data_IF_007530038905
#
_entry.id   IF_007530038905
#
_cell.length_a   1.000
_cell.length_b   1.000
_cell.length_c   1.000
_cell.angle_alpha   90.00
_cell.angle_beta   90.00
_cell.angle_gamma   90.00
#
_symmetry.space_group_name_H-M   'P 1'
#
loop_
_entity.id
_entity.type
_entity.pdbx_description
1 polymer ?
#
# COMPACT_ATOMS: atom_id res chain seq x y z
N UNK A 1 -39.99 5.33 0.02
CA UNK A 1 -40.52 3.72 0.37
C UNK A 1 -39.09 3.23 1.26
N UNK A 2 -39.01 2.58 2.43
CA UNK A 2 -38.46 2.48 3.36
C UNK A 2 -38.24 0.51 2.93
N UNK A 3 -37.08 0.05 2.16
CA UNK A 3 -37.07 -1.16 1.73
C UNK A 3 -35.61 -1.70 2.89
N UNK A 4 -35.70 -2.74 3.84
CA UNK A 4 -34.92 -3.31 4.47
C UNK A 4 -33.76 -4.05 4.11
N UNK A 5 -32.40 -3.94 4.23
CA UNK A 5 -31.38 -4.72 3.92
C UNK A 5 -30.09 -5.25 4.71
N UNK A 6 -30.07 -6.24 4.83
CA UNK A 6 -29.07 -6.80 5.83
C UNK A 6 -27.96 -6.11 6.35
N UNK A 7 -27.53 -6.68 7.13
CA UNK A 7 -26.79 -5.59 7.89
C UNK A 7 -25.18 -6.03 8.43
N UNK A 8 -23.92 -5.48 8.60
CA UNK A 8 -22.95 -6.08 9.45
C UNK A 8 -22.70 -5.49 10.74
N UNK A 9 -22.23 -6.18 11.60
CA UNK A 9 -21.76 -5.43 13.02
C UNK A 9 -20.02 -5.48 13.27
N UNK A 10 -20.12 -4.72 14.09
CA UNK A 10 -18.60 -4.05 14.44
C UNK A 10 -18.19 -3.98 16.23
N UNK A 11 -17.65 -4.57 16.48
CA UNK A 11 -17.44 -4.45 18.40
C UNK A 11 -16.30 -3.81 18.51
N UNK A 12 -16.24 -2.74 19.43
CA UNK A 12 -15.12 -1.82 19.92
C UNK A 12 -15.25 -2.35 20.88
N UNK A 13 -14.37 -3.43 21.85
CA UNK A 13 -14.19 -4.12 22.89
C UNK A 13 -14.20 -2.44 24.08
N UNK A 14 -14.92 -1.95 23.89
CA UNK A 14 -14.63 -0.95 25.58
C UNK A 14 -14.55 -1.39 27.10
N UNK A 15 -12.84 -0.78 27.26
CA UNK A 15 -12.66 -1.80 28.75
C UNK A 15 -13.15 -1.56 30.24
N UNK A 16 -13.92 -1.98 30.64
CA UNK A 16 -14.52 -2.11 31.99
C UNK A 16 -13.45 -1.93 32.76
N UNK A 17 -13.29 -0.85 33.33
CA UNK A 17 -12.39 -0.58 34.43
C UNK A 17 -12.64 -0.89 35.95
N UNK A 18 -12.16 -2.18 36.17
CA UNK A 18 -11.93 -2.36 37.54
C UNK A 18 -10.52 -2.66 37.92
N UNK A 19 -9.94 -1.69 38.66
CA UNK A 19 -8.71 -1.05 39.57
C UNK A 19 -7.94 -2.76 40.11
N UNK A 20 -7.19 -2.74 39.33
CA UNK A 20 -6.32 -3.66 40.34
C UNK A 20 -4.63 -3.24 39.41
N UNK A 21 -3.26 -3.52 39.98
CA UNK A 21 -2.10 -2.50 39.65
C UNK A 21 -1.26 -4.19 39.36
N UNK A 22 -0.87 -3.52 37.88
CA UNK A 22 0.45 -4.22 37.41
C UNK A 22 0.61 -5.57 36.82
N UNK A 23 0.05 -5.93 35.99
CA UNK A 23 -0.14 -7.11 35.07
C UNK A 23 0.73 -6.34 33.79
N UNK A 24 2.05 -6.65 33.53
CA UNK A 24 3.06 -6.22 32.67
C UNK A 24 2.39 -6.61 31.13
N UNK A 25 1.62 -5.71 29.88
CA UNK A 25 0.90 -6.01 29.35
C UNK A 25 1.75 -7.04 28.28
N UNK A 26 2.34 -7.52 28.22
CA UNK A 26 2.63 -8.41 26.71
C UNK A 26 1.12 -8.42 25.83
N UNK A 27 1.08 -7.46 25.36
CA UNK A 27 0.37 -7.03 23.99
C UNK A 27 0.45 -7.89 23.13
N UNK A 28 -0.21 -9.24 23.46
CA UNK A 28 -0.56 -10.71 22.65
C UNK A 28 -2.12 -10.58 23.21
N UNK A 29 -3.40 -9.85 22.71
CA UNK A 29 -4.27 -9.82 23.04
C UNK A 29 -4.99 -10.93 22.40
N UNK A 30 -6.22 -11.57 22.81
CA UNK A 30 -6.26 -13.06 22.51
C UNK A 30 -7.10 -12.54 20.80
N UNK A 31 -7.01 -13.57 20.00
CA UNK A 31 -7.32 -13.80 18.81
C UNK A 31 -8.61 -14.38 18.30
N UNK A 32 -10.00 -13.82 19.50
CA UNK A 32 -11.30 -14.88 19.52
C UNK A 32 -12.03 -13.80 19.54
N UNK A 33 -12.92 -14.11 18.66
CA UNK A 33 -14.27 -13.22 18.62
C UNK A 33 -15.15 -14.03 19.26
N UNK A 34 -16.28 -13.14 19.74
CA UNK A 34 -17.43 -14.00 20.53
C UNK A 34 -18.35 -15.24 19.64
N UNK A 35 -18.82 -16.29 20.21
CA UNK A 35 -19.51 -17.11 19.67
C UNK A 35 -20.26 -16.45 18.05
N UNK A 36 -20.08 -17.25 17.34
CA UNK A 36 -21.58 -16.77 16.01
C UNK A 36 -20.11 -15.58 15.44
N UNK A 37 -19.64 -14.64 15.51
CA UNK A 37 -18.65 -13.87 15.35
C UNK A 37 -17.28 -14.58 14.33
N UNK A 38 -16.76 -13.38 13.05
CA UNK A 38 -15.57 -13.72 12.20
C UNK A 38 -14.75 -12.45 12.65
N UNK A 39 -13.52 -13.71 12.89
CA UNK A 39 -12.52 -12.81 12.81
C UNK A 39 -12.16 -12.38 11.16
N UNK A 40 -11.73 -10.96 10.97
CA UNK A 40 -11.08 -10.83 10.02
C UNK A 40 -10.35 -9.31 9.92
N UNK A 41 -9.40 -9.91 9.07
CA UNK A 41 -8.31 -8.66 9.63
C UNK A 41 -8.34 -8.22 10.92
N UNK A 42 -8.14 -8.72 11.86
CA UNK A 42 -8.20 -8.30 13.31
C UNK A 42 -9.16 -7.36 14.25
N UNK A 43 -10.67 -7.73 13.40
CA UNK A 43 -11.76 -6.95 14.03
C UNK A 43 -12.69 -8.46 13.97
N UNK A 44 -13.74 -8.06 14.57
CA UNK A 44 -15.29 -9.22 14.83
C UNK A 44 -16.25 -8.69 13.88
N UNK A 45 -16.65 -9.38 12.90
CA UNK A 45 -18.03 -9.08 11.87
C UNK A 45 -18.57 -10.15 12.25
N UNK A 46 -20.34 -9.77 12.24
CA UNK A 46 -21.11 -10.85 12.06
C UNK A 46 -22.29 -10.05 10.86
N UNK A 47 -22.68 -11.11 9.94
CA UNK A 47 -23.68 -10.62 9.27
C UNK A 47 -25.05 -11.24 9.70
N UNK A 48 -26.02 -10.26 10.03
CA UNK A 48 -27.10 -10.31 10.41
C UNK A 48 -28.09 -10.54 8.58
N UNK A 49 -28.73 -11.53 8.91
CA UNK A 49 -29.46 -12.26 7.34
C UNK A 49 -31.13 -11.40 7.63
N UNK A 50 -31.13 -10.33 8.68
CA UNK A 50 -32.83 -10.03 8.98
C UNK A 50 -32.70 -8.62 8.12
N UNK A 51 -33.92 -8.07 7.46
CA UNK A 51 -33.65 -7.11 6.41
C UNK A 51 -34.31 -6.00 7.88
N UNK A 52 -33.60 -4.66 7.35
CA UNK A 52 -33.43 -3.70 8.23
C UNK A 52 -33.75 -2.07 7.48
N UNK A 53 -34.16 -1.44 7.91
CA UNK A 53 -33.57 -0.10 7.02
C UNK A 53 -32.24 0.42 7.98
N UNK A 54 -31.07 1.40 7.42
CA UNK A 54 -30.05 1.21 7.95
C UNK A 54 -30.43 2.12 9.63
N UNK A 55 -31.17 2.39 10.48
CA UNK A 55 -31.38 3.09 11.69
C UNK A 55 -31.84 1.69 12.82
N UNK A 56 -32.54 1.00 12.07
CA UNK A 56 -33.07 -0.35 12.91
C UNK A 56 -31.78 -1.02 12.75
N UNK A 57 -30.66 -1.20 11.44
CA UNK A 57 -29.79 -2.00 11.24
C UNK A 57 -28.58 -1.57 12.18
N UNK A 58 -28.49 -0.44 12.37
CA UNK A 58 -27.60 0.51 13.69
C UNK A 58 -28.07 0.11 15.18
N UNK A 59 -29.20 0.41 15.19
CA UNK A 59 -29.84 0.20 16.57
C UNK A 59 -29.35 -1.56 16.58
N UNK A 60 -29.33 -2.75 16.08
CA UNK A 60 -29.16 -4.18 16.00
C UNK A 60 -28.10 -4.15 16.04
N UNK A 61 -27.37 -3.63 15.60
CA UNK A 61 -25.98 -3.55 15.82
C UNK A 61 -25.41 -2.99 17.46
N UNK A 62 -26.14 -2.09 17.88
CA UNK A 62 -25.97 -1.22 18.92
C UNK A 62 -26.37 -2.22 20.28
N UNK A 63 -27.01 -2.67 20.18
CA UNK A 63 -27.58 -3.57 20.88
C UNK A 63 -26.98 -4.82 20.96
N UNK A 64 -26.04 -5.47 19.97
CA UNK A 64 -25.32 -6.90 20.46
C UNK A 64 -23.85 -6.19 20.63
N UNK A 65 -23.40 -4.69 21.26
CA UNK A 65 -22.22 -4.09 21.38
C UNK A 65 -22.07 -4.09 20.35
N UNK A 66 -21.84 -3.56 19.21
CA UNK A 66 -21.20 -2.97 18.04
C UNK A 66 -21.54 -1.95 17.00
N UNK A 67 -21.46 -1.65 16.34
CA UNK A 67 -21.89 -0.64 14.88
C UNK A 67 -22.01 -1.54 13.54
N UNK A 68 -22.90 -0.50 12.79
CA UNK A 68 -22.51 -1.27 11.20
C UNK A 68 -21.36 -1.19 11.28
N UNK A 69 -20.54 -2.08 10.29
CA UNK A 69 -19.49 -2.36 9.65
C UNK A 69 -19.14 -1.29 8.87
N UNK A 70 -17.52 -0.47 9.38
CA UNK A 70 -17.05 0.27 8.61
C UNK A 70 -15.73 -0.51 7.50
N UNK A 71 -14.87 0.43 7.11
CA UNK A 71 -14.13 -0.19 6.23
C UNK A 71 -13.03 0.85 5.97
N UNK A 72 -11.51 0.77 6.15
CA UNK A 72 -10.38 1.69 6.49
C UNK A 72 -9.79 1.65 5.29
N UNK A 73 -9.64 0.30 4.45
CA UNK A 73 -8.73 -0.41 3.37
C UNK A 73 -9.50 -0.71 2.36
N UNK A 74 -9.09 -0.59 0.87
CA UNK A 74 -9.36 -1.74 0.12
C UNK A 74 -9.74 -3.17 0.51
N UNK A 75 -8.58 -3.11 0.99
CA UNK A 75 -8.43 -4.75 1.28
C UNK A 75 -9.32 -5.04 2.49
N UNK A 76 -10.33 -4.27 3.25
CA UNK A 76 -11.06 -4.20 4.59
C UNK A 76 -12.45 -4.24 3.64
N UNK A 77 -12.48 -3.49 2.43
CA UNK A 77 -14.09 -3.62 1.98
C UNK A 77 -13.75 -4.99 0.57
N UNK A 78 -12.91 -5.24 0.33
CA UNK A 78 -12.58 -6.65 -0.45
C UNK A 78 -13.18 -7.77 0.45
N UNK A 79 -12.65 -8.01 1.50
CA UNK A 79 -12.43 -9.24 2.61
C UNK A 79 -14.34 -9.07 3.34
N UNK A 80 -15.28 -7.54 3.40
CA UNK A 80 -16.33 -7.65 4.08
C UNK A 80 -17.15 -8.26 2.90
N UNK A 81 -17.25 -7.88 1.27
CA UNK A 81 -17.46 -8.09 0.58
C UNK A 81 -17.70 -9.79 0.15
N UNK A 82 -16.35 -10.52 0.45
CA UNK A 82 -16.45 -11.78 0.50
C UNK A 82 -16.97 -12.10 1.51
N UNK A 83 -17.06 -11.98 2.49
CA UNK A 83 -17.32 -12.48 4.24
C UNK A 83 -19.00 -12.54 3.33
N UNK A 84 -19.67 -11.29 2.76
CA UNK A 84 -21.20 -11.08 2.62
C UNK A 84 -21.31 -12.70 1.74
N UNK A 85 -20.43 -12.73 0.33
CA UNK A 85 -20.75 -13.74 -0.07
C UNK A 85 -20.60 -15.31 0.46
N UNK A 86 -19.87 -15.17 1.35
CA UNK A 86 -20.19 -16.89 2.12
C UNK A 86 -20.61 -16.90 2.46
N UNK A 87 -21.36 -15.97 3.13
CA UNK A 87 -22.55 -15.84 4.23
C UNK A 87 -23.86 -16.32 3.64
N UNK A 88 -23.79 -15.30 2.49
CA UNK A 88 -25.45 -15.75 1.59
C UNK A 88 -24.92 -16.01 0.26
N UNK A 89 -24.90 -16.62 0.38
CA UNK A 89 -23.90 -17.29 -1.63
C UNK A 89 -23.94 -16.64 -2.58
N UNK A 90 -24.42 -14.96 -2.32
CA UNK A 90 -23.97 -14.06 -3.70
C UNK A 90 -23.69 -12.97 -3.09
N UNK A 91 -23.27 -11.98 -3.92
CA UNK A 91 -23.19 -10.69 -3.37
C UNK A 91 -24.14 -9.68 -2.95
N UNK A 92 -25.21 -10.27 -1.72
CA UNK A 92 -26.12 -9.54 -1.26
C UNK A 92 -26.02 -8.21 -0.88
N UNK A 93 -26.75 -7.40 -1.98
CA UNK A 93 -26.74 -5.56 -0.83
C UNK A 93 -26.79 -5.79 0.45
N UNK A 94 -26.10 -4.84 1.03
CA UNK A 94 -26.10 -5.17 2.68
C UNK A 94 -25.79 -3.43 3.23
N UNK A 95 -26.25 -3.05 4.54
CA UNK A 95 -25.95 -1.54 4.71
C UNK A 95 -24.43 -2.18 5.45
N UNK A 96 -23.94 -0.64 5.40
CA UNK A 96 -22.48 -0.56 5.98
C UNK A 96 -22.44 0.80 6.92
N UNK A 97 -21.47 1.17 7.79
CA UNK A 97 -21.52 2.33 8.41
C UNK A 97 -21.90 3.86 8.47
N UNK A 98 -21.75 4.11 6.84
CA UNK A 98 -21.21 4.84 6.22
C UNK A 98 -22.74 6.15 6.01
N UNK A 99 -22.92 7.42 6.39
CA UNK A 99 -23.92 8.20 6.47
C UNK A 99 -23.12 9.44 5.77
N UNK A 100 -23.77 10.15 5.44
CA UNK A 100 -23.96 11.75 5.23
C UNK A 100 -25.17 12.46 5.58
N UNK A 101 -25.96 11.80 6.43
CA UNK A 101 -27.50 12.58 6.91
C UNK A 101 -27.00 13.90 7.99
N UNK A 102 -25.27 13.92 8.37
CA UNK A 102 -25.46 15.10 9.27
C UNK A 102 -25.28 16.06 8.49
N UNK A 103 -24.56 16.20 7.02
CA UNK A 103 -24.08 17.03 6.31
C UNK A 103 -23.97 16.56 4.70
N UNK A 104 -24.78 16.93 3.72
CA UNK A 104 -24.56 16.00 2.53
C UNK A 104 -22.90 16.42 1.90
N UNK A 105 -22.48 15.09 1.30
CA UNK A 105 -21.28 14.77 0.74
C UNK A 105 -20.32 14.53 1.62
N UNK A 106 -20.52 14.67 2.78
CA UNK A 106 -19.52 14.58 4.03
C UNK A 106 -19.98 13.04 4.79
N UNK A 107 -19.35 12.32 4.42
CA UNK A 107 -19.28 11.21 4.68
C UNK A 107 -18.95 10.53 5.77
N UNK A 108 -19.15 9.96 7.09
CA UNK A 108 -19.24 9.16 8.34
C UNK A 108 -19.34 7.99 8.78
N UNK A 109 -18.43 7.28 9.16
CA UNK A 109 -18.61 5.93 9.89
C UNK A 109 -19.02 6.52 11.33
N UNK A 110 -20.69 5.75 11.72
CA UNK A 110 -21.44 4.99 12.98
C UNK A 110 -20.41 4.88 13.69
N UNK A 111 -19.22 4.00 13.69
CA UNK A 111 -18.36 3.81 14.99
C UNK A 111 -17.59 4.29 15.37
N UNK A 112 -18.08 6.10 14.41
CA UNK A 112 -15.95 6.83 15.02
C UNK A 112 -15.38 6.63 13.87
N UNK A 113 -15.28 5.78 13.34
CA UNK A 113 -13.42 5.51 12.54
C UNK A 113 -13.09 6.41 11.43
N UNK A 114 -12.28 6.76 11.64
CA UNK A 114 -11.76 8.12 10.81
C UNK A 114 -11.29 7.35 9.06
N UNK A 115 -11.48 8.37 8.68
CA UNK A 115 -11.57 8.28 7.07
C UNK A 115 -12.51 7.18 6.76
N UNK A 116 -13.39 8.04 5.60
CA UNK A 116 -14.30 7.09 5.04
C UNK A 116 -13.53 7.22 3.85
N UNK A 117 -13.10 5.34 3.52
CA UNK A 117 -12.74 5.41 2.27
C UNK A 117 -13.62 5.21 1.10
N UNK A 118 -14.06 5.89 0.17
CA UNK A 118 -14.74 6.06 -1.00
C UNK A 118 -14.39 5.38 -1.70
N UNK A 119 -14.86 4.08 -2.32
CA UNK A 119 -14.85 3.35 -3.87
C UNK A 119 -15.87 3.33 -4.40
N UNK A 120 -16.60 4.40 -4.29
CA UNK A 120 -18.23 4.89 -4.78
C UNK A 120 -17.87 3.89 -6.52
N UNK A 121 -19.19 3.37 -6.59
CA UNK A 121 -20.18 3.22 -8.14
C UNK A 121 -19.56 4.40 -8.71
N UNK A 122 -19.56 3.77 -10.57
CA UNK A 122 -19.42 4.81 -11.27
C UNK A 122 -20.71 5.56 -11.08
N UNK A 123 -20.80 6.48 -11.09
CA UNK A 123 -21.99 7.69 -10.90
C UNK A 123 -22.14 7.54 -9.89
N UNK A 124 -22.06 7.21 -8.61
CA UNK A 124 -22.07 7.43 -6.86
C UNK A 124 -20.91 8.10 -6.07
N UNK A 125 -21.60 8.97 -5.30
CA UNK A 125 -22.76 8.96 -4.88
C UNK A 125 -23.37 10.34 -5.81
N UNK A 126 -25.13 9.85 -6.47
CA UNK A 126 -25.90 10.59 -7.08
C UNK A 126 -26.33 11.71 -6.29
N UNK A 127 -26.86 11.15 -5.04
CA UNK A 127 -27.76 11.46 -3.99
C UNK A 127 -29.27 11.65 -4.68
N UNK A 128 -29.56 10.23 -5.74
CA UNK A 128 -30.65 9.51 -6.14
C UNK A 128 -31.59 9.53 -5.32
N UNK A 129 -32.62 10.82 -5.12
CA UNK A 129 -33.56 10.45 -3.69
C UNK A 129 -33.58 11.05 -2.28
N UNK A 130 -32.21 11.58 -1.73
CA UNK A 130 -31.87 11.78 -0.48
C UNK A 130 -31.39 10.37 -0.04
N UNK A 131 -30.31 9.75 -0.79
CA UNK A 131 -29.86 8.32 -0.08
C UNK A 131 -28.85 8.92 0.92
N UNK A 132 -28.91 8.88 2.17
CA UNK A 132 -27.60 9.24 2.91
C UNK A 132 -26.69 8.13 3.66
N UNK A 133 -27.42 6.94 2.61
CA UNK A 133 -26.95 5.67 3.47
C UNK A 133 -25.96 4.74 2.54
N UNK A 134 -24.92 4.78 3.41
CA UNK A 134 -24.27 3.57 2.45
C UNK A 134 -24.34 2.36 2.41
N UNK A 135 -24.59 1.60 1.00
CA UNK A 135 -24.47 0.11 0.83
C UNK A 135 -23.20 -0.44 0.15
N UNK A 136 -23.13 -1.71 0.48
CA UNK A 136 -21.73 -2.49 -0.65
C UNK A 136 -22.91 -3.54 -1.16
N UNK A 137 -22.04 -3.78 -2.52
CA UNK A 137 -22.51 -4.88 -3.54
C UNK A 137 -24.14 -4.59 -4.01
N UNK A 138 -24.99 -2.81 -4.03
CA UNK A 138 -25.47 -2.48 -4.96
C UNK A 138 -25.63 -3.09 -6.27
N UNK A 139 -26.15 -3.94 -6.72
CA UNK A 139 -26.24 -4.16 -8.47
C UNK A 139 -25.81 -5.83 -8.30
N UNK A 140 -25.66 -6.14 -7.24
CA UNK A 140 -24.25 -7.25 -7.03
C UNK A 140 -22.88 -8.00 -7.79
N UNK A 141 -22.87 -8.71 -8.21
CA UNK A 141 -21.15 -8.89 -8.28
C UNK A 141 -20.61 -7.48 -9.17
N UNK A 142 -21.18 -7.03 -9.40
CA UNK A 142 -20.60 -5.80 -9.77
C UNK A 142 -19.18 -5.49 -9.32
N UNK A 143 -18.14 -5.75 -9.18
CA UNK A 143 -17.04 -5.52 -8.33
C UNK A 143 -16.50 -4.49 -8.88
N UNK A 144 -16.05 -3.39 -8.80
CA UNK A 144 -15.73 -1.94 -8.50
C UNK A 144 -13.84 -2.80 -8.09
N UNK A 145 -13.50 -3.77 -8.70
CA UNK A 145 -12.34 -3.77 -8.46
C UNK A 145 -11.53 -3.61 -9.57
N UNK A 146 -12.62 -3.59 -10.92
CA UNK A 146 -12.10 -3.86 -11.97
C UNK A 146 -11.20 -2.69 -12.93
N UNK A 147 -11.44 -1.84 -12.32
CA UNK A 147 -11.40 -0.05 -12.85
C UNK A 147 -9.94 0.24 -11.93
N UNK A 148 -10.34 -0.33 -10.60
CA UNK A 148 -9.13 -0.07 -9.46
C UNK A 148 -7.95 -0.55 -9.63
N UNK A 149 -8.28 -1.89 -9.94
CA UNK A 149 -6.76 -2.94 -10.09
C UNK A 149 -6.44 -2.99 -11.73
N UNK A 150 -7.26 -2.15 -12.58
CA UNK A 150 -6.91 -1.99 -13.64
C UNK A 150 -6.04 -1.11 -13.76
N UNK A 151 -6.09 0.01 -13.05
CA UNK A 151 -5.42 1.27 -12.87
C UNK A 151 -4.32 1.43 -12.23
N UNK A 152 -4.29 0.71 -11.32
CA UNK A 152 -3.09 0.43 -10.37
C UNK A 152 -2.14 -0.72 -11.09
N UNK A 153 -2.70 -1.46 -12.31
CA UNK A 153 -1.87 -2.94 -12.99
C UNK A 153 -1.57 -1.99 -14.20
N UNK A 154 -2.23 -0.58 -14.48
CA UNK A 154 -1.16 0.18 -15.65
C UNK A 154 -0.37 1.25 -15.46
N UNK A 155 -0.54 1.82 -13.77
CA UNK A 155 0.10 2.46 -13.25
C UNK A 155 1.83 1.50 -12.72
N UNK A 156 1.20 0.32 -12.26
CA UNK A 156 2.72 -0.68 -11.61
C UNK A 156 3.30 -1.14 -13.56
N UNK A 157 2.30 -1.04 -15.18
CA UNK A 157 2.63 -1.68 -15.92
C UNK A 157 3.97 -0.39 -16.41
N UNK A 158 3.39 1.13 -16.34
CA UNK A 158 3.71 2.39 -16.60
C UNK A 158 5.26 2.29 -15.38
N UNK A 159 5.29 2.25 -14.62
CA UNK A 159 6.57 2.60 -13.33
C UNK A 159 7.78 1.06 -13.81
N UNK A 160 7.11 -0.12 -14.08
CA UNK A 160 8.20 -1.19 -15.28
C UNK A 160 8.86 -0.86 -16.34
N UNK A 161 7.84 -0.19 -16.90
CA UNK A 161 8.81 0.74 -18.00
C UNK A 161 10.01 1.35 -17.89
N UNK A 162 9.61 2.57 -16.80
CA UNK A 162 10.52 3.48 -16.70
C UNK A 162 11.43 2.99 -15.62
N UNK A 163 11.40 1.92 -15.44
CA UNK A 163 12.51 0.79 -14.48
C UNK A 163 13.52 0.28 -15.34
N UNK A 164 13.28 -0.15 -16.59
CA UNK A 164 13.35 -1.15 -17.98
C UNK A 164 14.28 -0.16 -18.33
N UNK A 165 13.84 1.44 -18.72
CA UNK A 165 14.59 2.63 -19.62
C UNK A 165 15.79 2.79 -18.69
N UNK A 166 15.38 2.91 -17.34
CA UNK A 166 16.73 3.56 -16.71
C UNK A 166 17.63 2.58 -16.30
N UNK A 167 17.26 1.10 -16.18
CA UNK A 167 18.18 -0.29 -16.72
C UNK A 167 19.02 0.14 -17.43
N UNK A 168 18.62 0.29 -18.82
CA UNK A 168 19.04 0.15 -20.07
C UNK A 168 20.25 1.52 -20.13
N UNK A 169 19.89 2.87 -19.61
CA UNK A 169 20.78 4.28 -19.74
C UNK A 169 21.99 3.82 -18.63
N UNK A 170 21.73 2.99 -17.44
CA UNK A 170 22.58 2.47 -16.12
C UNK A 170 23.56 1.26 -17.35
N UNK A 171 22.93 0.61 -17.77
CA UNK A 171 23.89 -0.36 -18.48
C UNK A 171 24.86 0.26 -19.84
N UNK A 172 24.49 1.77 -20.60
CA UNK A 172 24.65 2.20 -21.36
C UNK A 172 26.19 3.31 -20.66
N UNK A 173 25.93 3.79 -19.22
CA UNK A 173 26.78 4.34 -18.77
C UNK A 173 27.69 3.50 -18.11
N UNK A 174 27.54 2.13 -17.49
CA UNK A 174 28.38 1.41 -17.21
C UNK A 174 29.30 0.85 -18.37
N UNK A 175 29.09 0.70 -19.77
CA UNK A 175 29.58 1.02 -20.76
C UNK A 175 30.43 1.57 -21.34
N UNK A 176 30.17 3.07 -21.07
CA UNK A 176 30.87 4.48 -21.43
C UNK A 176 32.25 4.13 -20.06
N UNK A 177 32.03 4.22 -19.03
CA UNK A 177 32.80 3.95 -17.73
C UNK A 177 33.93 3.00 -18.21
N UNK A 178 33.75 1.99 -18.47
CA UNK A 178 34.61 0.69 -19.12
C UNK A 178 35.75 1.03 -20.03
N UNK A 179 34.91 1.85 -20.82
CA UNK A 179 35.79 2.42 -22.37
C UNK A 179 36.75 3.46 -21.76
N UNK A 180 36.15 3.92 -20.58
CA UNK A 180 37.21 5.51 -20.16
C UNK A 180 38.52 4.82 -19.52
N UNK A 181 37.65 3.79 -18.19
CA UNK A 181 38.87 2.98 -17.92
C UNK A 181 39.64 2.62 -18.77
N UNK A 182 39.81 1.86 -19.59
CA UNK A 182 40.78 1.62 -20.34
C UNK A 182 41.57 2.48 -21.43
N UNK A 183 40.65 3.46 -21.62
CA UNK A 183 41.87 4.69 -22.32
C UNK A 183 42.35 5.12 -21.10
N UNK A 184 41.97 4.98 -19.91
CA UNK A 184 43.12 5.61 -18.75
C UNK A 184 44.37 4.42 -18.48
N UNK A 185 43.70 3.07 -18.78
CA UNK A 185 45.07 2.31 -18.58
C UNK A 185 45.87 2.75 -19.50
N UNK A 186 45.35 2.47 -20.55
CA UNK A 186 46.19 2.59 -21.98
C UNK A 186 47.29 3.77 -21.62
N UNK A 187 46.72 5.20 -20.99
CA UNK A 187 47.42 6.43 -21.02
C UNK A 187 48.40 6.23 -19.93
N UNK A 188 48.36 5.56 -18.96
CA UNK A 188 48.81 4.63 -17.68
C UNK A 188 50.41 4.25 -18.41
N UNK A 189 50.01 3.36 -19.24
CA UNK A 189 50.73 2.39 -20.02
C UNK A 189 52.09 3.11 -20.43
N UNK A 190 51.56 4.25 -21.53
CA UNK A 190 52.55 5.06 -22.37
C UNK A 190 52.92 5.85 -21.42
N UNK A 191 52.64 6.42 -20.58
CA UNK A 191 53.40 6.59 -19.39
C UNK A 191 54.81 6.05 -18.66
N UNK A 192 54.45 5.05 -18.37
CA UNK A 192 55.45 4.35 -18.10
C UNK A 192 56.54 3.99 -18.48
N UNK A 193 56.21 3.60 -20.23
CA UNK A 193 56.86 3.64 -20.97
C UNK A 193 57.79 5.02 -21.27
N UNK A 194 57.18 6.20 -21.30
CA UNK A 194 58.26 7.31 -21.37
C UNK A 194 58.87 7.65 -19.86
N UNK A 195 58.56 7.25 -19.11
CA UNK A 195 59.02 7.24 -17.77
C UNK A 195 60.13 6.91 -17.71
N UNK A 196 60.27 5.72 -18.14
CA UNK A 196 61.34 4.40 -18.33
C UNK A 196 62.26 4.79 -19.54
N UNK A 197 62.30 5.40 -20.64
CA UNK A 197 62.74 6.33 -21.29
C UNK A 197 63.46 7.68 -21.20
N UNK A 198 62.64 8.14 -20.19
CA UNK A 198 63.76 9.29 -19.66
C UNK A 198 64.61 9.22 -18.34
N UNK A 199 64.08 8.29 -17.77
CA UNK A 199 65.52 6.99 -16.67
C UNK A 199 66.62 7.10 -17.55
N UNK A 200 66.47 6.08 -18.89
CA UNK A 200 67.93 5.64 -19.49
C UNK A 200 68.50 7.04 -20.27
N UNK A 201 67.74 8.19 -20.30
CA UNK A 201 68.52 8.91 -20.91
C UNK A 201 68.91 10.20 -19.85
N UNK A 202 68.84 9.97 -18.74
CA UNK A 202 69.14 10.38 -17.41
C UNK A 202 70.79 9.76 -17.03
N UNK A 203 70.59 8.66 -17.51
CA UNK A 203 71.49 7.84 -17.33
C UNK A 203 73.17 7.69 -18.21
N UNK A 204 72.41 7.90 -19.35
CA UNK A 204 73.55 7.89 -20.28
C UNK A 204 73.94 9.38 -20.37
N UNK A 205 73.49 10.80 -20.08
CA UNK A 205 74.22 11.92 -19.67
C UNK A 205 74.71 11.88 -18.13
N UNK A 206 74.61 11.17 -17.25
CA UNK A 206 75.13 11.30 -15.93
C UNK A 206 76.69 10.08 -16.65
N UNK A 207 76.53 9.48 -17.61
CA UNK A 207 77.54 8.95 -18.02
C UNK A 207 78.68 9.38 -18.95
N UNK A 208 77.95 10.50 -19.90
CA UNK A 208 78.69 11.10 -20.44
C UNK A 208 79.44 12.33 -19.92
N UNK A 209 78.92 12.88 -18.36
CA UNK A 209 79.82 13.43 -18.24
C UNK A 209 80.60 13.01 -17.23
N UNK A 210 80.31 11.80 -16.22
CA UNK A 210 81.71 11.29 -16.03
C UNK A 210 82.69 11.16 -17.17
N UNK A 211 82.63 10.69 -17.74
CA UNK A 211 84.01 10.46 -19.34
C UNK A 211 84.62 11.61 -19.39
N UNK A 212 83.36 13.07 -19.37
CA UNK A 212 83.90 14.33 -20.02
C UNK A 212 85.24 14.56 -18.70
N UNK A 213 84.84 14.72 -17.83
CA UNK A 213 85.82 15.30 -16.42
C UNK A 213 86.92 14.27 -16.24
N UNK A 214 86.81 12.89 -16.63
CA UNK A 214 88.15 12.01 -17.12
C UNK A 214 89.08 12.40 -17.60
N UNK A 215 88.73 12.92 -19.20
CA UNK A 215 89.33 13.39 -19.79
C UNK A 215 90.53 14.63 -19.63
N UNK A 216 89.47 15.58 -18.64
CA UNK A 216 90.19 16.71 -18.14
C UNK A 216 91.63 16.63 -17.20
N UNK A 217 92.18 15.92 -17.05
CA UNK A 217 92.81 15.46 -16.02
C UNK A 217 94.30 14.43 -16.52
#
# INVERSE_FOLDING_TARGET
>A
MASGLHFVVLVCAMGVLWIMPNVSSTSGGCKFCPSGWSLLLGRCYLFDKTERDWTDAELSCLSRGGNLASFRSPDEYITLRQFVLKATGKHTTSWVGGHDAVKEGVWLWSDGSKHVFTAWGQGEPNDLGGEDCMEINRGGSKLIPMQALQKAQKELAETQRILDDDRKKLADLEGAIADLQAKYQDSLAKKKELDSKYQLCEARLDRADKVRKSDEI
#
